data_IF_216536080500
#
_entry.id   IF_216536080500
#
_cell.length_a   1.000
_cell.length_b   1.000
_cell.length_c   1.000
_cell.angle_alpha   90.00
_cell.angle_beta   90.00
_cell.angle_gamma   90.00
#
_symmetry.space_group_name_H-M   'P 1'
#
loop_
_entity.id
_entity.type
_entity.pdbx_description
1 polymer ?
#
# COMPACT_ATOMS: atom_id res chain seq x y z
N UNK A 1 2.59 18.40 -16.14
CA UNK A 1 2.58 17.79 -15.61
C UNK A 1 2.93 17.90 -14.76
N UNK A 2 3.14 17.57 -13.84
CA UNK A 2 3.54 16.89 -12.99
C UNK A 2 3.20 16.23 -12.69
N UNK A 3 4.17 15.39 -12.14
CA UNK A 3 4.40 14.49 -12.47
C UNK A 3 4.96 14.08 -11.21
N UNK A 4 5.09 15.50 -10.62
CA UNK A 4 6.06 14.85 -8.81
C UNK A 4 4.77 14.58 -8.29
N UNK A 5 3.66 15.27 -8.33
CA UNK A 5 2.38 14.70 -7.20
C UNK A 5 2.01 13.27 -7.13
N UNK A 6 2.82 12.62 -8.23
CA UNK A 6 2.84 11.31 -8.16
C UNK A 6 3.98 10.73 -7.24
N UNK A 7 5.05 11.57 -6.73
CA UNK A 7 5.68 10.24 -5.62
C UNK A 7 4.58 9.52 -4.74
N UNK A 8 3.56 9.80 -4.32
CA UNK A 8 2.66 8.73 -3.29
C UNK A 8 1.51 8.81 -3.99
N UNK A 9 1.18 7.68 -4.23
CA UNK A 9 -0.47 7.02 -4.39
C UNK A 9 -0.72 6.48 -3.15
N UNK A 10 -2.04 6.89 -2.81
CA UNK A 10 -3.32 6.65 -1.93
C UNK A 10 -4.39 5.58 -2.42
N UNK A 11 -4.22 4.85 -1.81
CA UNK A 11 -4.89 3.35 -2.31
C UNK A 11 -6.07 3.11 -1.31
N UNK A 12 -7.12 3.10 -0.91
CA UNK A 12 -8.48 3.13 -0.44
C UNK A 12 -9.05 1.61 -0.77
N UNK A 13 -8.28 0.30 -0.01
CA UNK A 13 -9.50 -0.74 0.22
C UNK A 13 -9.99 -1.02 1.19
N UNK A 14 -10.23 -0.38 2.01
CA UNK A 14 -10.71 -0.04 3.13
C UNK A 14 -12.45 -1.15 2.89
N UNK A 15 -13.38 -2.06 3.39
CA UNK A 15 -14.49 -2.67 3.23
C UNK A 15 -14.35 -4.18 1.94
N UNK A 16 -12.97 -4.07 1.66
CA UNK A 16 -12.75 -4.87 0.55
C UNK A 16 -12.21 -6.38 1.26
N UNK A 17 -12.15 -7.49 0.58
CA UNK A 17 -11.86 -8.40 1.02
C UNK A 17 -10.42 -8.86 0.29
N UNK A 18 -9.35 -9.31 1.89
CA UNK A 18 -7.68 -9.37 1.23
C UNK A 18 -7.54 -9.72 -0.05
N UNK A 19 -8.41 -10.41 -0.79
CA UNK A 19 -8.15 -10.96 -2.48
C UNK A 19 -8.00 -9.53 -2.81
N UNK A 20 -9.08 -8.79 -2.51
CA UNK A 20 -9.75 -7.97 -3.76
C UNK A 20 -8.61 -6.35 -3.11
N UNK A 21 -8.10 -6.55 -2.12
CA UNK A 21 -7.07 -5.08 -1.98
C UNK A 21 -5.89 -5.78 -2.06
N UNK A 22 -5.71 -7.26 -2.43
CA UNK A 22 -4.53 -7.41 -3.11
C UNK A 22 -4.23 -7.47 -4.44
N UNK A 23 -6.00 -7.62 -5.06
CA UNK A 23 -5.85 -6.94 -6.33
C UNK A 23 -5.37 -5.89 -6.74
N UNK A 24 -5.84 -5.16 -5.90
CA UNK A 24 -5.71 -3.50 -6.25
C UNK A 24 -4.59 -2.98 -5.75
N UNK A 25 -3.69 -3.49 -4.81
CA UNK A 25 -2.41 -3.18 -4.52
C UNK A 25 -1.57 -3.69 -5.71
N UNK A 26 -1.68 -4.70 -6.66
CA UNK A 26 -0.89 -5.58 -7.50
C UNK A 26 -0.83 -4.69 -8.86
N UNK A 27 -2.23 -4.08 -9.21
CA UNK A 27 -2.53 -3.15 -10.08
C UNK A 27 -1.50 -1.86 -9.72
N UNK A 28 -1.79 -0.77 -8.51
CA UNK A 28 -0.82 -0.01 -8.12
C UNK A 28 0.60 -0.15 -8.13
N UNK A 29 0.93 -1.08 -8.11
CA UNK A 29 2.46 -1.64 -8.38
C UNK A 29 2.66 -1.49 -9.72
N UNK A 30 2.00 -2.05 -10.79
CA UNK A 30 2.67 -2.14 -12.27
C UNK A 30 1.90 -0.72 -12.74
N UNK A 31 1.84 0.59 -11.95
CA UNK A 31 1.76 1.58 -12.67
C UNK A 31 2.45 2.36 -12.00
N UNK A 32 3.24 2.30 -10.78
CA UNK A 32 3.29 2.98 -9.68
C UNK A 32 4.45 4.04 -10.44
N UNK A 33 5.09 3.62 -11.50
CA UNK A 33 5.99 4.59 -12.47
C UNK A 33 7.15 5.38 -11.42
N UNK A 34 7.20 6.23 -11.45
CA UNK A 34 7.98 7.05 -10.74
C UNK A 34 7.88 7.13 -8.76
N UNK A 35 6.59 6.73 -8.77
CA UNK A 35 6.00 7.03 -7.35
C UNK A 35 7.45 6.29 -5.89
N UNK A 36 7.37 6.50 -5.09
CA UNK A 36 7.65 6.25 -3.94
C UNK A 36 7.69 5.78 -3.07
N UNK A 37 5.99 5.68 -2.51
CA UNK A 37 5.74 4.44 -1.64
C UNK A 37 4.19 4.86 -2.32
N UNK A 38 3.64 3.73 -1.88
CA UNK A 38 2.01 3.59 -1.89
C UNK A 38 1.38 3.24 -0.44
N UNK A 39 0.31 4.37 -0.08
CA UNK A 39 -0.58 4.68 1.30
C UNK A 39 -1.44 3.61 0.96
N UNK A 40 -1.40 2.19 1.55
CA UNK A 40 -2.73 1.95 1.24
C UNK A 40 -3.85 2.39 2.82
N UNK A 41 -4.90 2.39 2.50
CA UNK A 41 -6.00 3.21 3.39
C UNK A 41 -6.72 1.89 3.88
N UNK A 42 -6.13 0.93 4.84
CA UNK A 42 -7.30 -0.37 5.16
C UNK A 42 -8.38 -0.02 6.09
N UNK A 43 -8.02 0.94 7.26
CA UNK A 43 -8.79 0.93 7.78
C UNK A 43 -8.62 0.14 8.50
N UNK A 44 -9.30 0.44 10.25
CA UNK A 44 -8.78 -0.45 11.50
C UNK A 44 -10.45 -1.14 12.18
N UNK A 45 -11.59 -0.62 11.09
CA UNK A 45 -12.60 -1.38 11.90
C UNK A 45 -12.80 -2.08 11.25
N UNK A 46 -13.48 -2.68 12.16
CA UNK A 46 -13.71 -4.37 11.81
C UNK A 46 -12.42 -5.44 11.89
N UNK A 47 -11.63 -4.86 12.84
CA UNK A 47 -10.07 -5.74 13.11
C UNK A 47 -8.85 -5.36 12.09
N UNK A 48 -8.01 -6.62 12.14
CA UNK A 48 -6.97 -6.62 11.67
C UNK A 48 -6.50 -7.39 10.45
N UNK A 49 -7.31 -8.07 9.98
CA UNK A 49 -7.43 -8.81 8.76
C UNK A 49 -6.69 -8.64 7.53
N UNK A 50 -7.03 -7.16 6.82
CA UNK A 50 -6.58 -6.55 6.03
C UNK A 50 -5.22 -6.21 6.54
N UNK A 51 -5.00 -5.24 7.39
CA UNK A 51 -3.54 -4.97 7.65
C UNK A 51 -2.27 -5.81 8.08
N UNK A 52 -3.24 -7.06 8.54
CA UNK A 52 -2.27 -8.35 8.82
C UNK A 52 -1.82 -9.36 7.32
N UNK A 53 -2.73 -8.78 6.79
CA UNK A 53 -3.03 -9.82 5.55
C UNK A 53 -2.13 -9.16 4.81
N UNK A 54 -2.09 -7.86 4.42
CA UNK A 54 -1.29 -6.83 3.52
C UNK A 54 0.28 -6.79 4.15
N UNK A 55 0.32 -6.66 5.28
CA UNK A 55 1.79 -6.85 5.71
C UNK A 55 2.51 -8.00 5.16
N UNK A 56 1.52 -9.28 5.85
CA UNK A 56 2.16 -10.43 5.31
C UNK A 56 2.65 -10.96 4.28
N UNK A 57 1.48 -10.53 3.06
CA UNK A 57 2.11 -10.83 1.87
C UNK A 57 3.22 -9.97 0.79
N UNK A 58 3.20 -8.73 1.70
CA UNK A 58 4.16 -7.82 0.91
C UNK A 58 5.56 -7.55 1.59
N UNK A 59 5.80 -8.41 2.43
CA UNK A 59 7.15 -8.14 2.92
C UNK A 59 8.17 -8.74 2.07
N UNK A 60 7.94 -9.83 1.41
CA UNK A 60 8.99 -9.98 0.70
C UNK A 60 9.05 -9.89 -0.78
N UNK A 61 8.18 -8.59 -1.14
CA UNK A 61 7.75 -8.50 -2.38
C UNK A 61 9.14 -7.43 -2.90
N UNK A 62 9.74 -7.65 -4.42
CA UNK A 62 11.03 -7.47 -4.53
C UNK A 62 10.55 -6.17 -5.04
N UNK A 63 9.23 -5.99 -5.52
CA UNK A 63 9.12 -4.03 -5.73
C UNK A 63 9.32 -3.22 -4.25
N UNK A 64 9.19 -4.08 -3.06
CA UNK A 64 8.95 -3.16 -2.20
C UNK A 64 10.56 -3.12 -1.21
N UNK A 65 10.88 -2.06 -1.07
CA UNK A 65 11.70 -2.10 -0.25
C UNK A 65 11.55 -2.16 1.20
N UNK A 66 10.37 -1.74 1.79
CA UNK A 66 10.05 -1.95 3.07
C UNK A 66 8.89 -1.20 3.55
N UNK A 67 8.22 -1.96 4.54
CA UNK A 67 6.59 -1.52 5.25
C UNK A 67 6.86 -0.76 5.66
N UNK A 68 6.19 0.65 6.21
CA UNK A 68 6.31 1.32 7.37
C UNK A 68 4.49 1.04 7.55
N UNK A 69 4.65 1.59 9.05
CA UNK A 69 3.51 1.53 9.93
C UNK A 69 2.96 2.83 9.23
N UNK A 70 2.10 2.88 8.99
CA UNK A 70 1.25 4.62 8.46
C UNK A 70 1.31 5.61 10.41
N UNK A 71 1.20 6.55 10.04
CA UNK A 71 0.86 7.74 11.19
C UNK A 71 -0.26 7.34 11.71
N UNK A 72 -1.07 6.55 11.74
CA UNK A 72 -2.40 5.81 12.06
C UNK A 72 -2.74 4.22 11.71
N UNK A 73 -3.32 3.09 12.69
CA UNK A 73 -3.46 2.47 12.45
C UNK A 73 -4.63 2.02 11.12
N UNK A 74 -5.04 3.04 10.66
CA UNK A 74 -5.85 1.86 9.11
C UNK A 74 -4.54 1.91 8.33
N UNK A 75 -3.87 2.97 8.25
CA UNK A 75 -2.83 2.70 6.99
C UNK A 75 -1.41 1.78 7.07
N UNK A 76 -1.08 1.66 6.02
CA UNK A 76 0.25 1.29 5.66
C UNK A 76 1.26 1.45 4.53
N UNK A 77 2.27 1.81 4.96
CA UNK A 77 2.91 2.72 3.84
C UNK A 77 3.99 1.33 2.78
N UNK A 78 3.80 1.08 1.99
CA UNK A 78 4.85 0.46 1.03
C UNK A 78 5.72 0.91 0.20
N UNK A 79 6.68 0.93 0.53
CA UNK A 79 8.18 1.78 0.01
C UNK A 79 8.47 1.30 -1.36
N UNK A 80 8.86 1.89 -2.45
CA UNK A 80 8.84 1.74 -3.56
C UNK A 80 10.57 1.83 -3.76
N UNK A 81 10.60 3.57 -3.58
CA UNK A 81 11.77 3.94 -3.40
C UNK A 81 12.64 4.67 -2.30
N UNK A 82 13.70 4.86 -1.96
CA UNK A 82 14.13 5.81 -1.30
C UNK A 82 14.95 6.04 -1.62
N UNK A 83 15.52 7.79 -1.01
CA UNK A 83 16.19 8.68 -1.57
C UNK A 83 17.45 8.73 -0.91
#
# INVERSE_FOLDING_TARGET
MNTFTAAVIELDVHGMTLAQACTAIDAALRRAGGAYRIRVIHGYHGGTVLRDGIRRRYAANTRIRRIELGLNQGETDLILREF
#
